data_IF_701397947394
#
_entry.id   IF_701397947394
#
_cell.length_a   1.000
_cell.length_b   1.000
_cell.length_c   1.000
_cell.angle_alpha   90.00
_cell.angle_beta   90.00
_cell.angle_gamma   90.00
#
_symmetry.space_group_name_H-M   'P 1'
#
loop_
_entity.id
_entity.type
_entity.pdbx_description
1 polymer ?
#
# COMPACT_ATOMS: atom_id res chain seq x y z
N UNK A 1 27.56 28.52 2.91
CA UNK A 1 27.10 27.09 2.16
C UNK A 1 25.72 28.35 1.50
N UNK A 2 25.85 28.52 -0.15
CA UNK A 2 24.49 28.23 -0.77
C UNK A 2 23.53 27.29 -1.29
N UNK A 3 22.65 27.36 -0.19
CA UNK A 3 21.35 26.79 -0.27
C UNK A 3 21.54 25.76 -1.74
N UNK A 4 21.99 24.51 -1.71
CA UNK A 4 21.35 23.24 -2.77
C UNK A 4 20.00 23.41 -2.86
N UNK A 5 19.57 23.51 -4.54
CA UNK A 5 18.16 23.77 -4.50
C UNK A 5 17.70 21.98 -4.16
N UNK A 6 16.59 22.21 -4.46
CA UNK A 6 16.04 20.57 -4.44
C UNK A 6 16.24 19.71 -5.53
N UNK A 7 17.10 18.56 -5.28
CA UNK A 7 17.31 17.21 -6.35
C UNK A 7 17.32 16.36 -5.45
N UNK A 8 15.89 15.44 -5.81
CA UNK A 8 15.11 14.08 -5.70
C UNK A 8 16.48 13.14 -5.82
N UNK A 9 17.36 13.06 -6.65
CA UNK A 9 18.18 11.95 -6.91
C UNK A 9 19.48 11.52 -6.11
N UNK A 10 20.01 13.43 -5.45
CA UNK A 10 20.87 13.65 -4.42
C UNK A 10 20.36 13.17 -2.94
N UNK A 11 19.16 13.63 -2.84
CA UNK A 11 18.11 12.84 -1.49
C UNK A 11 18.12 11.64 -1.68
N UNK A 12 18.15 10.73 -2.17
CA UNK A 12 17.96 8.89 -2.86
C UNK A 12 19.53 9.07 -2.01
N UNK A 13 20.76 9.04 -2.79
CA UNK A 13 22.43 8.79 -2.73
C UNK A 13 22.32 9.37 -1.16
N UNK A 14 21.77 10.17 -0.59
CA UNK A 14 22.28 10.70 0.65
C UNK A 14 21.46 9.71 2.05
N UNK A 15 19.94 8.83 1.36
CA UNK A 15 19.53 8.24 1.85
C UNK A 15 19.81 6.54 2.36
N UNK A 16 20.62 6.20 1.14
CA UNK A 16 21.08 4.69 1.27
C UNK A 16 21.97 4.84 2.46
N UNK A 17 22.70 5.69 2.65
CA UNK A 17 23.69 6.16 3.48
C UNK A 17 23.36 6.54 4.94
N UNK A 18 22.34 7.57 4.83
CA UNK A 18 21.58 7.67 5.97
C UNK A 18 20.83 6.66 6.43
N UNK A 19 21.02 5.55 7.05
CA UNK A 19 20.42 4.60 8.26
C UNK A 19 20.95 4.88 9.36
N UNK A 20 21.50 5.07 10.34
CA UNK A 20 21.94 5.50 11.79
C UNK A 20 20.87 4.43 12.52
N UNK A 21 19.79 4.63 12.56
CA UNK A 21 18.24 3.50 13.40
C UNK A 21 18.94 2.24 12.86
N UNK A 22 19.34 0.94 13.80
CA UNK A 22 19.86 -0.12 13.76
C UNK A 22 18.52 -1.08 12.93
N UNK A 23 16.83 -0.71 13.80
CA UNK A 23 15.71 -0.90 13.08
C UNK A 23 15.36 -0.88 11.96
N UNK A 24 16.33 -0.02 11.47
CA UNK A 24 15.48 0.27 9.59
C UNK A 24 16.32 -0.59 9.18
N UNK A 25 17.78 -0.80 9.31
CA UNK A 25 18.55 -1.26 8.77
C UNK A 25 18.31 -2.56 8.73
N UNK A 26 17.88 -3.28 9.92
CA UNK A 26 17.06 -4.51 10.17
C UNK A 26 15.89 -5.10 9.47
N UNK A 27 14.87 -3.86 9.36
CA UNK A 27 13.64 -4.29 8.51
C UNK A 27 14.08 -4.03 7.27
N UNK A 28 15.00 -3.80 6.65
CA UNK A 28 15.48 -3.33 5.26
C UNK A 28 16.22 -4.79 4.74
N UNK A 29 16.84 -4.72 6.04
CA UNK A 29 17.82 -6.10 5.21
C UNK A 29 16.25 -7.58 5.15
N UNK A 30 15.17 -7.47 5.98
CA UNK A 30 14.22 -8.47 5.73
C UNK A 30 13.53 -8.72 4.37
N UNK A 31 14.06 -9.39 3.56
CA UNK A 31 13.70 -9.56 1.66
C UNK A 31 12.42 -10.37 1.81
N UNK A 32 12.14 -10.44 2.91
CA UNK A 32 10.40 -10.97 2.90
C UNK A 32 9.39 -10.03 3.64
N UNK A 33 9.71 -9.07 4.33
CA UNK A 33 8.80 -8.43 4.74
C UNK A 33 9.26 -6.74 4.81
N UNK A 34 9.90 -6.17 4.20
CA UNK A 34 10.89 -4.83 4.40
C UNK A 34 9.42 -3.82 3.38
N UNK A 35 8.47 -4.35 2.83
CA UNK A 35 7.84 -3.56 2.09
C UNK A 35 6.04 -3.36 2.88
N UNK A 36 5.86 -4.41 3.76
CA UNK A 36 4.96 -4.30 4.02
C UNK A 36 4.69 -3.44 6.05
N UNK A 37 3.50 -3.29 6.19
CA UNK A 37 3.07 -2.54 6.96
C UNK A 37 3.82 -3.01 8.03
N UNK A 38 4.10 -3.07 9.52
CA UNK A 38 4.34 -3.68 10.58
C UNK A 38 2.74 -3.79 11.12
N UNK A 39 2.03 -2.87 11.01
CA UNK A 39 0.26 -3.27 11.81
C UNK A 39 -0.83 -3.98 11.07
N UNK A 40 -0.97 -3.23 9.95
CA UNK A 40 -2.05 -4.31 8.76
C UNK A 40 -1.18 -4.97 7.32
N UNK A 41 0.07 -5.12 7.85
CA UNK A 41 0.49 -5.52 6.30
C UNK A 41 0.47 -4.79 4.36
N UNK A 42 -0.35 -3.85 4.80
CA UNK A 42 -0.29 -3.38 3.72
C UNK A 42 1.40 -2.65 3.18
N UNK A 43 1.59 -2.33 1.69
CA UNK A 43 2.49 -1.88 1.35
C UNK A 43 3.23 -0.58 1.83
N UNK A 44 4.34 -0.02 2.45
CA UNK A 44 4.28 1.00 3.42
C UNK A 44 4.14 2.28 2.55
N UNK A 45 3.96 3.32 3.38
CA UNK A 45 4.82 4.57 1.78
C UNK A 45 6.33 4.45 1.42
N UNK A 46 7.18 3.96 2.04
CA UNK A 46 8.22 3.96 1.56
C UNK A 46 8.59 2.91 -0.13
N UNK A 47 7.69 1.53 0.13
CA UNK A 47 7.63 0.78 -0.89
C UNK A 47 6.82 1.26 -1.81
N UNK A 48 5.72 2.05 -1.55
CA UNK A 48 4.51 2.87 -2.55
C UNK A 48 5.41 3.51 -3.72
N UNK A 49 6.41 3.96 -2.65
CA UNK A 49 7.26 5.30 -3.69
C UNK A 49 8.20 4.62 -4.17
N UNK A 50 8.81 3.28 -3.87
CA UNK A 50 9.67 2.43 -4.88
C UNK A 50 9.25 1.99 -6.19
N UNK A 51 8.16 1.87 -5.89
CA UNK A 51 7.18 1.11 -6.56
C UNK A 51 6.82 1.69 -7.96
N UNK A 52 6.42 3.33 -7.66
CA UNK A 52 6.03 4.37 -8.48
C UNK A 52 6.92 5.52 -8.37
N UNK A 53 7.97 5.35 -9.52
CA UNK A 53 8.96 6.77 -10.27
C UNK A 53 7.93 7.98 -10.57
N UNK A 54 8.65 8.86 -10.27
CA UNK A 54 7.69 10.11 -11.30
C UNK A 54 9.01 10.92 -11.81
N UNK A 55 8.40 11.29 -12.77
CA UNK A 55 9.05 12.09 -14.03
C UNK A 55 9.27 13.50 -13.45
N UNK A 56 10.68 13.99 -13.41
CA UNK A 56 11.06 15.19 -12.97
C UNK A 56 12.01 15.65 -14.42
N UNK A 57 11.77 17.12 -14.07
CA UNK A 57 12.50 17.89 -15.11
C UNK A 57 13.36 18.99 -14.19
N UNK A 58 14.75 18.86 -14.39
CA UNK A 58 15.57 20.00 -13.53
C UNK A 58 15.85 20.94 -14.27
N UNK A 59 15.76 22.14 -13.72
CA UNK A 59 15.61 23.60 -14.07
C UNK A 59 16.41 23.83 -13.31
N UNK A 60 17.08 25.42 -13.56
CA UNK A 60 18.41 26.19 -13.93
C UNK A 60 18.00 26.61 -12.26
N UNK A 61 19.93 26.57 -11.75
CA UNK A 61 20.15 26.52 -10.36
C UNK A 61 19.63 25.37 -9.52
N UNK A 62 19.47 24.22 -9.58
CA UNK A 62 19.68 23.09 -9.11
C UNK A 62 18.18 22.85 -8.69
N UNK A 63 17.18 23.60 -9.29
CA UNK A 63 15.99 22.92 -9.01
C UNK A 63 15.20 21.75 -9.75
N UNK A 64 14.03 21.26 -9.51
CA UNK A 64 13.37 20.73 -10.31
C UNK A 64 11.83 20.67 -10.05
N UNK A 65 11.34 20.57 -10.77
CA UNK A 65 9.58 20.32 -11.44
C UNK A 65 9.09 18.60 -11.72
N UNK A 66 8.23 18.32 -10.65
CA UNK A 66 7.79 16.87 -11.41
C UNK A 66 6.63 17.34 -12.56
N UNK A 67 6.61 16.49 -13.72
CA UNK A 67 5.76 16.47 -14.63
C UNK A 67 4.49 15.72 -14.48
N UNK A 68 3.81 16.74 -14.70
CA UNK A 68 2.12 16.06 -14.77
C UNK A 68 2.15 15.01 -15.90
N UNK A 69 1.73 13.52 -15.91
CA UNK A 69 1.69 12.90 -16.80
C UNK A 69 0.27 13.12 -17.26
N UNK A 70 0.21 13.19 -18.79
CA UNK A 70 -1.14 13.03 -18.96
C UNK A 70 -1.53 11.97 -19.72
N UNK A 71 -2.89 11.73 -19.69
CA UNK A 71 -3.61 10.91 -20.72
C UNK A 71 -3.45 9.99 -21.44
N UNK A 72 -1.98 11.19 -22.74
CA UNK A 72 -1.52 10.54 -23.77
C UNK A 72 -0.49 10.09 -23.43
N UNK A 73 0.26 10.79 -22.66
CA UNK A 73 1.63 9.47 -22.13
C UNK A 73 2.14 8.34 -21.95
N UNK A 74 0.26 7.78 -20.96
CA UNK A 74 -0.44 6.52 -20.68
C UNK A 74 -0.56 6.05 -21.98
N UNK A 75 -1.63 6.55 -22.65
CA UNK A 75 -1.97 5.39 -23.76
C UNK A 75 -0.42 5.73 -24.94
N UNK A 76 0.44 6.18 -25.06
CA UNK A 76 1.19 5.80 -25.92
C UNK A 76 2.61 4.95 -25.13
N UNK A 77 2.57 4.60 -23.83
CA UNK A 77 3.15 3.48 -23.63
C UNK A 77 2.35 1.83 -23.21
N UNK A 78 0.34 2.47 -23.54
CA UNK A 78 0.19 1.42 -23.78
C UNK A 78 0.34 0.71 -25.44
N UNK A 79 0.33 1.51 -26.18
CA UNK A 79 0.27 1.43 -27.82
C UNK A 79 1.44 0.70 -27.91
N UNK A 80 2.72 1.20 -27.35
CA UNK A 80 4.39 0.18 -27.45
C UNK A 80 3.67 -0.82 -26.76
N UNK A 81 3.26 -1.01 -26.05
CA UNK A 81 2.99 -2.45 -24.95
C UNK A 81 3.03 -3.56 -25.88
N UNK A 82 1.62 -2.82 -26.11
CA UNK A 82 0.85 -3.95 -27.46
C UNK A 82 1.00 -4.20 -28.45
N UNK A 83 2.12 -3.14 -29.04
CA UNK A 83 2.32 -3.32 -30.15
C UNK A 83 4.12 -4.64 -30.24
N UNK A 84 4.52 -4.94 -28.82
CA UNK A 84 5.27 -5.50 -28.65
C UNK A 84 4.46 -7.10 -28.40
N UNK A 85 3.35 -7.22 -26.91
CA UNK A 85 2.92 -8.26 -27.07
C UNK A 85 2.28 -9.30 -28.55
N UNK A 86 1.96 -8.12 -29.47
CA UNK A 86 0.98 -9.03 -30.41
C UNK A 86 1.94 -9.19 -31.01
N UNK A 87 3.65 -8.63 -31.41
CA UNK A 87 4.25 -9.04 -31.93
C UNK A 87 4.50 -10.65 -31.24
N UNK A 88 5.22 -10.74 -30.29
CA UNK A 88 4.94 -12.36 -29.37
C UNK A 88 4.14 -13.04 -29.24
N UNK A 89 2.96 -12.71 -29.45
CA UNK A 89 1.46 -13.67 -30.07
C UNK A 89 2.10 -14.35 -31.36
N UNK A 90 2.22 -13.60 -31.70
CA UNK A 90 2.66 -13.81 -33.66
C UNK A 90 3.84 -14.54 -33.83
N UNK A 91 4.62 -14.72 -32.72
CA UNK A 91 6.31 -15.39 -32.97
C UNK A 91 5.52 -16.83 -32.29
N UNK A 92 4.79 -16.57 -31.58
CA UNK A 92 4.57 -18.33 -31.03
C UNK A 92 3.68 -18.84 -31.85
N UNK A 93 2.69 -18.12 -32.18
CA UNK A 93 1.20 -19.14 -33.35
C UNK A 93 1.98 -19.40 -34.39
N UNK A 94 3.47 -18.80 -34.78
CA UNK A 94 3.98 -19.08 -36.34
C UNK A 94 5.27 -20.72 -36.19
N UNK A 95 5.04 -21.39 -36.90
CA UNK A 95 5.78 -22.57 -37.11
C UNK A 95 7.36 -22.20 -36.72
N UNK A 96 7.96 -20.91 -37.17
CA UNK A 96 9.30 -20.79 -37.31
C UNK A 96 9.36 -19.67 -36.35
N UNK A 97 9.06 -18.98 -35.53
CA UNK A 97 8.79 -18.26 -34.79
C UNK A 97 9.13 -18.13 -33.34
N UNK A 98 9.82 -19.14 -33.01
CA UNK A 98 10.21 -19.32 -31.56
C UNK A 98 11.69 -19.21 -31.80
N UNK A 99 12.67 -18.83 -31.96
CA UNK A 99 13.36 -17.66 -31.52
C UNK A 99 13.24 -16.73 -31.96
N UNK A 100 12.14 -15.96 -32.47
CA UNK A 100 11.86 -14.55 -32.60
C UNK A 100 11.43 -14.23 -30.84
N UNK A 101 10.46 -15.59 -30.46
CA UNK A 101 9.64 -15.16 -29.16
C UNK A 101 10.76 -15.36 -28.21
N UNK A 102 11.67 -16.55 -28.08
CA UNK A 102 12.75 -16.37 -27.04
C UNK A 102 13.58 -14.94 -26.80
N UNK A 103 13.87 -14.32 -28.13
CA UNK A 103 14.86 -13.12 -27.88
C UNK A 103 13.35 -11.80 -27.56
N UNK A 104 12.38 -11.62 -27.66
CA UNK A 104 11.49 -11.15 -26.77
C UNK A 104 11.25 -11.03 -25.64
N UNK A 105 11.26 -12.51 -25.18
CA UNK A 105 10.98 -12.94 -23.94
C UNK A 105 12.50 -12.44 -22.91
N UNK A 106 13.93 -13.13 -23.71
CA UNK A 106 14.65 -12.45 -22.98
C UNK A 106 15.49 -11.11 -22.92
N UNK A 107 14.20 -10.11 -23.65
CA UNK A 107 14.41 -8.65 -23.71
C UNK A 107 14.09 -7.86 -22.48
N UNK A 108 12.44 -8.79 -22.72
CA UNK A 108 11.74 -7.62 -21.66
C UNK A 108 11.62 -8.85 -20.01
N UNK A 109 11.54 -9.93 -20.03
CA UNK A 109 11.79 -10.64 -19.16
C UNK A 109 12.34 -11.33 -18.32
N UNK A 110 12.80 -11.27 -16.93
CA UNK A 110 13.44 -11.94 -16.31
C UNK A 110 12.64 -13.48 -15.92
N UNK A 111 13.49 -14.04 -16.43
CA UNK A 111 12.91 -16.17 -16.13
C UNK A 111 12.74 -16.61 -14.86
N UNK A 112 13.58 -15.78 -14.19
CA UNK A 112 13.51 -16.10 -12.27
C UNK A 112 12.29 -15.66 -11.84
N UNK A 113 12.28 -14.23 -12.00
CA UNK A 113 11.43 -13.44 -11.30
C UNK A 113 9.62 -14.12 -12.66
N UNK A 114 9.85 -14.15 -13.05
CA UNK A 114 8.53 -14.88 -14.50
C UNK A 114 7.92 -16.12 -13.40
N UNK A 115 9.07 -17.08 -13.30
CA UNK A 115 8.77 -18.63 -12.89
C UNK A 115 9.00 -19.75 -14.26
N UNK A 116 9.35 -18.87 -15.54
CA UNK A 116 9.89 -18.85 -16.61
C UNK A 116 8.20 -19.49 -17.22
N UNK A 117 7.01 -18.44 -16.55
CA UNK A 117 6.29 -18.38 -17.39
C UNK A 117 6.08 -17.53 -18.56
N UNK A 118 6.04 -18.45 -19.69
CA UNK A 118 6.01 -17.96 -21.38
C UNK A 118 4.43 -17.61 -22.10
N UNK A 119 3.42 -17.36 -21.01
CA UNK A 119 2.26 -17.20 -21.84
C UNK A 119 2.39 -16.02 -22.25
N UNK A 120 1.46 -15.51 -23.07
CA UNK A 120 0.82 -14.21 -23.37
C UNK A 120 0.85 -13.07 -22.25
N UNK A 121 -0.17 -13.93 -21.51
CA UNK A 121 -0.30 -12.80 -20.05
C UNK A 121 0.92 -12.13 -18.95
N UNK A 122 1.77 -13.47 -18.65
CA UNK A 122 3.02 -13.11 -18.41
C UNK A 122 3.82 -12.79 -19.02
N UNK A 123 3.79 -12.36 -20.04
CA UNK A 123 4.96 -11.54 -20.64
C UNK A 123 3.83 -9.96 -21.10
N UNK A 124 3.62 -9.84 -21.22
CA UNK A 124 2.59 -8.72 -21.32
C UNK A 124 2.87 -7.58 -20.04
N UNK A 125 2.77 -8.48 -18.56
CA UNK A 125 2.90 -7.70 -17.97
C UNK A 125 4.54 -7.17 -17.73
N UNK A 126 5.72 -8.17 -18.21
CA UNK A 126 7.00 -7.52 -18.17
C UNK A 126 7.21 -6.53 -19.13
N UNK A 127 6.45 -6.58 -20.07
CA UNK A 127 6.33 -5.44 -21.18
C UNK A 127 5.58 -3.91 -20.85
N UNK A 128 4.66 -4.32 -20.08
CA UNK A 128 3.80 -3.35 -19.57
C UNK A 128 4.90 -1.93 -18.87
N UNK A 129 5.33 -2.70 -17.82
CA UNK A 129 6.43 -2.11 -17.21
C UNK A 129 7.29 -1.31 -17.46
N UNK A 130 7.93 -2.12 -18.52
CA UNK A 130 9.14 -1.49 -18.78
C UNK A 130 8.79 -0.03 -20.06
N UNK A 131 7.69 -0.50 -21.27
CA UNK A 131 7.03 0.25 -21.55
C UNK A 131 6.65 1.98 -20.86
N UNK A 132 6.45 1.52 -19.58
CA UNK A 132 6.25 2.46 -19.14
C UNK A 132 6.99 3.32 -18.73
N UNK A 133 8.18 2.86 -18.31
CA UNK A 133 9.36 3.65 -17.81
C UNK A 133 9.85 4.34 -19.05
N UNK A 134 10.07 3.61 -19.63
CA UNK A 134 10.69 4.21 -21.43
C UNK A 134 10.15 5.07 -21.83
N UNK A 135 8.45 5.21 -21.98
CA UNK A 135 7.90 6.48 -22.41
C UNK A 135 7.73 7.30 -21.28
N UNK A 136 7.82 7.07 -20.30
CA UNK A 136 8.05 8.34 -18.84
C UNK A 136 9.30 9.35 -19.41
N UNK A 137 10.49 8.50 -19.24
CA UNK A 137 12.13 9.02 -19.36
C UNK A 137 11.97 9.72 -20.77
N UNK A 138 11.37 9.40 -21.39
CA UNK A 138 11.12 10.88 -22.81
C UNK A 138 10.82 12.22 -22.06
N UNK A 139 10.07 12.22 -20.81
CA UNK A 139 9.80 13.36 -20.44
C UNK A 139 10.50 14.47 -19.83
N UNK A 140 11.47 13.10 -19.00
CA UNK A 140 12.72 13.87 -18.15
C UNK A 140 12.99 13.01 -17.29
N UNK A 141 13.89 12.89 -16.56
CA UNK A 141 14.53 11.82 -15.54
C UNK A 141 13.64 11.19 -14.25
N UNK A 142 13.15 9.92 -14.26
CA UNK A 142 12.94 9.18 -13.78
C UNK A 142 13.75 9.01 -11.95
N UNK A 143 12.43 9.73 -11.18
CA UNK A 143 12.86 9.57 -9.69
C UNK A 143 11.99 9.41 -8.89
N UNK A 144 12.76 8.44 -7.41
CA UNK A 144 12.11 7.63 -6.94
C UNK A 144 11.77 9.04 -5.50
N UNK A 145 10.94 9.83 -5.48
CA UNK A 145 10.98 11.11 -4.89
C UNK A 145 10.20 10.76 -3.78
N UNK A 146 10.94 11.13 -2.40
CA UNK A 146 10.13 11.30 -1.11
C UNK A 146 9.56 12.13 -0.80
N UNK A 147 9.74 13.61 -1.44
CA UNK A 147 9.24 14.90 -1.26
C UNK A 147 8.96 15.21 -2.02
N UNK A 148 7.41 15.83 -2.17
CA UNK A 148 7.34 16.55 -3.64
C UNK A 148 8.07 18.30 -3.80
N UNK A 149 8.00 18.47 -5.10
CA UNK A 149 8.99 20.02 -5.29
C UNK A 149 7.76 20.88 -4.53
N UNK A 150 8.33 21.57 -3.72
CA UNK A 150 8.05 22.81 -2.95
C UNK A 150 7.29 22.04 -1.79
N UNK A 151 7.49 21.04 -1.26
CA UNK A 151 7.46 20.24 0.26
C UNK A 151 9.21 20.96 1.18
N UNK A 152 8.92 21.56 2.42
CA UNK A 152 10.04 21.68 3.11
C UNK A 152 10.79 20.89 3.69
N UNK A 153 11.68 20.90 3.98
CA UNK A 153 12.59 19.84 4.72
C UNK A 153 11.99 19.54 6.05
N UNK A 154 10.76 20.05 6.69
CA UNK A 154 10.25 19.11 7.46
C UNK A 154 9.04 18.11 7.41
N UNK A 155 8.69 18.16 6.46
CA UNK A 155 7.64 17.58 5.97
C UNK A 155 7.74 16.11 5.61
N UNK A 156 6.44 15.56 6.48
CA UNK A 156 6.99 13.97 6.84
C UNK A 156 6.96 13.20 5.72
N UNK A 157 8.14 12.29 6.31
CA UNK A 157 8.68 11.65 4.79
C UNK A 157 8.14 10.45 4.99
N UNK A 158 8.05 9.61 3.58
CA UNK A 158 7.34 8.27 3.53
C UNK A 158 8.00 7.58 4.59
N UNK A 159 7.35 6.77 5.09
CA UNK A 159 7.12 5.97 6.49
C UNK A 159 7.72 4.67 6.02
N UNK A 160 9.06 4.03 6.24
CA UNK A 160 9.42 2.65 6.20
C UNK A 160 8.96 1.76 6.93
N UNK A 161 7.91 1.97 7.53
CA UNK A 161 7.53 0.74 8.77
C UNK A 161 5.84 0.93 8.63
N UNK A 162 5.34 1.98 7.87
CA UNK A 162 3.90 1.97 7.83
C UNK A 162 3.28 2.54 6.59
N UNK A 163 2.07 2.06 6.58
CA UNK A 163 1.42 2.51 5.28
C UNK A 163 0.86 4.53 5.99
N UNK A 164 0.06 5.05 4.63
CA UNK A 164 -0.83 6.23 5.01
C UNK A 164 -1.45 5.96 6.14
N UNK A 165 -2.29 4.96 6.44
CA UNK A 165 -3.52 4.57 6.72
C UNK A 165 -2.84 4.50 8.85
N UNK A 166 -1.54 4.11 8.60
CA UNK A 166 -0.59 3.86 10.21
C UNK A 166 0.64 4.93 10.42
N UNK A 167 0.59 5.84 9.19
CA UNK A 167 2.25 7.06 9.49
C UNK A 167 1.21 7.43 10.29
N UNK A 168 1.63 8.05 12.07
CA UNK A 168 1.22 9.28 12.94
C UNK A 168 1.49 10.26 12.35
N UNK A 169 2.71 10.79 11.19
CA UNK A 169 2.74 12.01 10.85
C UNK A 169 1.84 12.47 9.54
N UNK A 170 0.92 11.71 9.40
CA UNK A 170 0.47 11.65 8.04
C UNK A 170 -1.58 12.53 8.70
N UNK A 171 -1.95 12.21 9.34
CA UNK A 171 -3.70 12.97 9.95
C UNK A 171 -3.57 12.05 11.40
N UNK A 172 -4.49 12.76 12.27
CA UNK A 172 -4.78 12.46 13.40
C UNK A 172 -5.71 11.15 13.39
N UNK A 173 -6.64 11.00 12.00
CA UNK A 173 -7.12 9.72 12.17
C UNK A 173 -5.70 8.51 11.73
N UNK A 174 -4.90 8.95 11.23
CA UNK A 174 -3.46 7.65 10.79
C UNK A 174 -3.06 7.70 12.41
N UNK A 175 -2.93 8.88 13.23
CA UNK A 175 -2.57 8.52 14.62
C UNK A 175 -3.14 7.58 15.21
N UNK A 176 -4.65 7.92 15.01
CA UNK A 176 -5.75 7.02 15.73
C UNK A 176 -5.19 5.34 15.55
N UNK A 177 -5.16 5.28 14.40
CA UNK A 177 -5.52 3.92 13.71
C UNK A 177 -4.02 3.07 14.17
N UNK A 178 -3.08 3.84 13.91
CA UNK A 178 -1.69 3.58 14.65
C UNK A 178 -1.59 3.30 16.21
N UNK A 179 -2.52 4.00 17.09
CA UNK A 179 -2.37 3.94 18.54
C UNK A 179 -3.52 2.27 18.73
N UNK A 180 -4.14 2.30 18.24
CA UNK A 180 -4.98 1.23 18.06
C UNK A 180 -4.84 0.17 17.91
N UNK A 181 -4.15 -0.05 16.60
CA UNK A 181 -3.29 -1.18 16.12
C UNK A 181 -2.17 -1.95 16.47
N UNK A 182 -1.56 -0.73 17.25
CA UNK A 182 0.00 -0.87 17.78
C UNK A 182 -0.34 -2.34 18.71
N UNK A 183 -1.52 -2.07 19.39
CA UNK A 183 -1.43 -2.69 20.54
C UNK A 183 -1.64 -4.28 20.44
N UNK A 184 -2.57 -4.67 19.04
CA UNK A 184 -2.51 -6.02 18.59
C UNK A 184 -1.34 -6.69 17.83
N UNK A 185 -0.58 -6.10 17.72
CA UNK A 185 0.34 -6.37 16.89
C UNK A 185 0.79 -8.18 16.92
N UNK A 186 1.11 -8.65 17.96
CA UNK A 186 1.05 -10.56 18.27
C UNK A 186 0.00 -10.70 18.12
N UNK A 187 -1.17 -10.57 17.94
CA UNK A 187 -2.36 -11.27 17.79
C UNK A 187 -2.63 -11.04 16.29
N UNK A 188 -2.16 -10.18 15.58
CA UNK A 188 -2.16 -10.14 13.94
C UNK A 188 -1.13 -10.89 13.49
N UNK A 189 -0.17 -11.09 14.59
CA UNK A 189 1.22 -12.25 13.87
C UNK A 189 0.58 -13.71 14.12
N UNK A 190 -0.21 -13.86 14.98
CA UNK A 190 -0.59 -15.40 15.74
C UNK A 190 -2.17 -16.20 14.63
N UNK A 191 -2.61 -14.49 14.43
CA UNK A 191 -4.00 -14.85 13.22
C UNK A 191 -3.48 -15.35 11.75
N UNK A 192 -2.51 -14.36 11.55
CA UNK A 192 -1.21 -14.95 10.20
C UNK A 192 -1.22 -16.32 10.22
N UNK A 193 -0.58 -16.75 10.88
CA UNK A 193 0.24 -18.42 11.34
C UNK A 193 -1.03 -19.62 11.54
N UNK A 194 -2.43 -18.70 12.24
CA UNK A 194 -3.39 -19.77 12.04
C UNK A 194 -4.03 -19.38 10.98
N UNK A 195 -3.97 -18.70 10.30
CA UNK A 195 -4.90 -18.87 8.76
C UNK A 195 -4.11 -19.92 7.78
N UNK A 196 -2.58 -19.41 7.68
CA UNK A 196 -1.97 -20.04 7.01
C UNK A 196 -1.73 -21.71 7.53
N UNK A 197 -1.37 -22.30 8.42
CA UNK A 197 -1.73 -23.58 9.43
C UNK A 197 -3.00 -24.04 8.92
N UNK A 198 -4.28 -23.16 8.66
CA UNK A 198 -5.37 -23.97 8.41
C UNK A 198 -5.50 -24.21 6.86
N UNK A 199 -5.17 -23.27 5.91
CA UNK A 199 -5.20 -23.27 4.72
C UNK A 199 -4.22 -24.31 3.63
N UNK A 200 -3.23 -24.95 4.95
CA UNK A 200 -2.29 -25.81 4.60
C UNK A 200 -2.74 -26.89 4.78
N UNK A 201 -3.33 -27.15 6.05
CA UNK A 201 -3.74 -28.42 6.50
C UNK A 201 -5.17 -29.03 5.28
N UNK A 202 -5.86 -27.82 5.17
CA UNK A 202 -6.79 -28.00 4.36
C UNK A 202 -6.74 -28.18 2.63
N UNK A 203 -5.28 -28.13 2.46
CA UNK A 203 -5.30 -28.18 0.98
C UNK A 203 -5.34 -26.75 -0.14
N UNK A 204 -6.29 -26.10 1.24
CA UNK A 204 -6.82 -24.73 0.67
C UNK A 204 -5.98 -23.72 0.24
N UNK A 205 -4.83 -23.86 0.52
CA UNK A 205 -3.49 -22.97 0.04
C UNK A 205 -2.27 -23.77 -0.36
N UNK A 206 -1.42 -23.28 -0.72
CA UNK A 206 -0.25 -24.00 -1.50
C UNK A 206 0.80 -23.43 -0.01
N UNK A 207 1.95 -24.06 -0.05
CA UNK A 207 3.19 -24.07 0.92
C UNK A 207 3.76 -23.16 1.10
N UNK A 208 3.51 -22.04 -0.59
CA UNK A 208 3.94 -21.32 -0.74
C UNK A 208 3.75 -20.69 -2.20
N UNK A 209 3.26 -18.94 -2.31
CA UNK A 209 2.71 -18.87 -3.13
C UNK A 209 2.19 -17.21 -3.13
N UNK A 210 2.52 -16.16 -3.67
CA UNK A 210 2.69 -14.57 -3.41
C UNK A 210 1.41 -14.10 -3.04
N UNK A 211 0.35 -14.61 -3.85
CA UNK A 211 -1.50 -14.65 -4.05
C UNK A 211 -1.96 -15.14 -2.41
N UNK A 212 -1.77 -16.31 -2.22
CA UNK A 212 -1.76 -16.88 -0.80
C UNK A 212 -1.04 -16.40 0.62
N UNK A 213 0.49 -15.58 0.41
CA UNK A 213 0.71 -14.96 1.20
C UNK A 213 -0.23 -13.53 1.44
N UNK A 214 -0.83 -12.90 0.01
CA UNK A 214 -1.54 -11.64 0.54
C UNK A 214 -2.85 -12.18 1.07
N UNK A 215 -3.69 -12.46 0.44
CA UNK A 215 -4.66 -13.56 1.15
C UNK A 215 -4.91 -13.69 2.77
N UNK A 216 -3.47 -14.45 2.98
CA UNK A 216 -3.37 -14.38 4.53
C UNK A 216 -3.46 -13.42 5.28
N UNK A 217 -2.44 -12.70 4.91
CA UNK A 217 -2.03 -11.36 5.68
C UNK A 217 -3.34 -10.26 5.54
N UNK A 218 -4.55 -10.26 4.49
CA UNK A 218 -5.71 -9.56 4.50
C UNK A 218 -6.76 -10.15 4.98
N UNK A 219 -6.93 -11.13 5.64
CA UNK A 219 -7.71 -12.14 6.27
C UNK A 219 -7.46 -12.06 7.52
N UNK A 220 -5.84 -12.24 8.01
CA UNK A 220 -5.96 -12.21 8.97
C UNK A 220 -6.18 -10.72 10.18
N UNK A 221 -6.16 -9.46 9.26
CA UNK A 221 -6.32 -8.39 9.55
C UNK A 221 -7.93 -8.42 9.42
N UNK A 222 -8.71 -8.55 8.54
CA UNK A 222 -10.25 -8.78 8.77
C UNK A 222 -10.60 -9.34 10.30
N UNK A 223 -10.19 -10.64 10.20
CA UNK A 223 -10.48 -10.97 11.44
C UNK A 223 -10.01 -10.53 12.85
N UNK A 224 -8.95 -10.19 13.01
CA UNK A 224 -8.39 -9.17 13.50
C UNK A 224 -9.50 -7.88 14.06
N UNK A 225 -10.22 -7.15 12.87
CA UNK A 225 -10.95 -6.43 12.95
C UNK A 225 -11.99 -6.68 13.21
N UNK A 226 -13.17 -7.71 13.22
CA UNK A 226 -13.68 -8.57 13.95
C UNK A 226 -13.90 -8.75 14.94
N UNK A 227 -12.74 -9.33 15.63
CA UNK A 227 -12.83 -10.07 17.03
C UNK A 227 -12.40 -8.74 18.06
N UNK A 228 -11.49 -7.80 17.49
CA UNK A 228 -11.76 -6.55 17.89
C UNK A 228 -12.62 -4.99 17.38
N UNK A 229 -13.50 -5.32 16.86
CA UNK A 229 -14.49 -4.17 16.43
C UNK A 229 -15.29 -3.89 17.75
N UNK A 230 -15.55 -2.73 17.77
CA UNK A 230 -16.35 -2.30 18.43
C UNK A 230 -17.63 -3.18 18.58
N UNK A 231 -18.11 -4.06 19.65
CA UNK A 231 -18.76 -4.81 19.83
C UNK A 231 -19.78 -3.53 20.33
N UNK A 232 -19.56 -2.50 21.03
CA UNK A 232 -19.61 -1.37 21.48
C UNK A 232 -20.21 -0.46 20.43
N UNK A 233 -20.42 -0.85 19.40
CA UNK A 233 -21.02 -0.27 18.09
C UNK A 233 -22.27 0.75 18.48
N UNK A 234 -22.74 1.37 18.41
CA UNK A 234 -24.24 2.00 19.01
C UNK A 234 -25.04 0.89 18.64
N UNK A 235 -25.33 0.84 16.76
CA UNK A 235 -26.27 -0.33 16.58
C UNK A 235 -26.49 -1.42 17.38
N UNK A 236 -25.12 -2.02 18.03
CA UNK A 236 -25.54 -3.51 19.45
C UNK A 236 -25.71 -3.28 19.99
N UNK A 237 -25.59 -1.48 20.73
CA UNK A 237 -25.65 -1.29 21.82
C UNK A 237 -27.48 -1.12 22.16
N UNK A 238 -27.80 0.08 21.23
CA UNK A 238 -29.22 0.05 20.39
C UNK A 238 -30.42 -1.44 20.75
N UNK A 239 -30.02 -2.39 19.34
CA UNK A 239 -30.53 -3.57 19.50
C UNK A 239 -30.44 -4.52 20.87
N UNK A 240 -29.77 -4.10 21.61
CA UNK A 240 -29.52 -5.13 22.90
C UNK A 240 -30.33 -4.46 24.00
N UNK A 241 -30.63 -2.78 23.61
CA UNK A 241 -31.80 -2.16 24.54
C UNK A 241 -32.83 -2.09 24.30
N UNK A 242 -33.21 -2.66 22.85
CA UNK A 242 -34.39 -2.86 22.40
C UNK A 242 -34.90 -4.13 23.02
N UNK A 243 -33.77 -5.04 23.07
CA UNK A 243 -34.20 -6.62 23.91
C UNK A 243 -34.57 -6.34 25.64
N UNK A 244 -34.47 -4.99 26.01
CA UNK A 244 -34.55 -4.83 27.07
C UNK A 244 -33.72 -5.22 28.34
N UNK A 245 -32.60 -5.27 27.74
CA UNK A 245 -31.31 -5.62 28.62
C UNK A 245 -31.01 -4.26 29.08
N UNK A 246 -30.39 -4.95 30.65
CA UNK A 246 -29.80 -3.40 31.20
C UNK A 246 -28.52 -2.84 30.87
N UNK A 247 -27.85 -1.75 30.72
CA UNK A 247 -26.47 -1.10 30.75
C UNK A 247 -25.39 -1.91 31.22
N UNK A 248 -25.79 -2.88 32.65
CA UNK A 248 -24.72 -3.78 32.91
C UNK A 248 -24.44 -4.75 32.10
N UNK A 249 -25.28 -5.42 31.88
CA UNK A 249 -25.81 -6.68 30.91
C UNK A 249 -25.06 -6.84 29.44
N UNK A 250 -25.45 -5.05 29.03
CA UNK A 250 -24.95 -5.51 27.21
C UNK A 250 -23.28 -5.31 27.97
N UNK A 251 -22.98 -4.54 28.78
CA UNK A 251 -21.03 -4.17 28.96
C UNK A 251 -21.00 -5.58 29.05
N UNK A 252 -21.56 -6.61 30.09
CA UNK A 252 -20.96 -8.17 30.14
C UNK A 252 -20.77 -8.55 28.75
N UNK A 253 -22.24 -8.35 27.72
CA UNK A 253 -22.25 -9.06 26.63
C UNK A 253 -21.26 -8.71 25.52
N UNK A 254 -21.05 -7.18 25.47
CA UNK A 254 -20.10 -6.69 24.58
C UNK A 254 -18.53 -7.01 24.68
N UNK A 255 -18.31 -7.77 26.23
CA UNK A 255 -17.51 -7.77 26.91
C UNK A 255 -16.39 -6.21 27.36
N UNK A 256 -17.48 -4.88 27.92
CA UNK A 256 -16.80 -3.96 27.52
C UNK A 256 -17.08 -3.63 29.21
N UNK A 257 -16.12 -2.23 29.59
CA UNK A 257 -17.04 -1.48 30.59
C UNK A 257 -18.64 -0.82 30.57
N UNK A 258 -19.46 -0.85 32.00
CA UNK A 258 -20.61 -0.17 31.70
C UNK A 258 -20.31 1.40 31.32
N UNK A 259 -19.37 1.88 31.96
CA UNK A 259 -19.02 3.43 31.63
C UNK A 259 -18.85 3.59 29.88
N UNK A 260 -17.96 2.56 29.59
CA UNK A 260 -18.08 2.85 27.71
C UNK A 260 -19.26 2.57 27.12
N UNK A 261 -20.48 1.74 27.57
CA UNK A 261 -21.23 1.74 26.86
C UNK A 261 -22.28 2.88 27.41
N UNK A 262 -22.37 3.66 28.64
CA UNK A 262 -22.80 4.60 28.87
C UNK A 262 -22.58 5.65 28.04
N UNK A 263 -21.36 5.92 27.88
CA UNK A 263 -20.79 7.03 27.00
C UNK A 263 -20.93 6.88 25.33
N UNK A 264 -21.16 5.60 25.04
CA UNK A 264 -21.65 5.48 23.54
C UNK A 264 -23.12 6.06 23.08
N UNK A 265 -23.51 5.87 24.33
CA UNK A 265 -25.32 6.03 24.19
C UNK A 265 -25.26 7.45 24.29
N UNK A 266 -24.45 8.27 25.26
CA UNK A 266 -24.76 9.88 25.16
C UNK A 266 -24.04 10.41 24.05
N UNK A 267 -23.03 9.94 23.40
CA UNK A 267 -22.39 10.09 22.46
C UNK A 267 -23.38 10.38 21.30
N UNK A 268 -24.05 9.53 21.71
CA UNK A 268 -25.20 9.17 20.21
C UNK A 268 -26.17 9.83 20.15
N UNK A 269 -26.95 10.12 21.46
CA UNK A 269 -27.69 11.29 21.92
C UNK A 269 -27.29 12.82 21.77
N UNK A 270 -26.26 13.04 21.81
CA UNK A 270 -25.56 14.10 21.48
C UNK A 270 -25.49 14.56 19.84
N UNK A 271 -25.06 13.56 19.02
CA UNK A 271 -25.47 13.96 17.95
C UNK A 271 -26.36 13.70 16.68
N UNK A 272 -27.43 12.97 17.76
CA UNK A 272 -28.67 12.95 17.07
C UNK A 272 -29.76 14.55 17.42
N UNK A 273 -29.12 15.26 18.90
CA UNK A 273 -29.70 16.78 18.99
C UNK A 273 -28.60 17.55 18.75
N UNK A 274 -27.52 17.64 18.43
CA UNK A 274 -26.93 18.88 16.81
C UNK A 274 -27.72 18.78 15.63
N UNK A 275 -28.31 19.25 14.81
CA UNK A 275 -28.76 19.99 13.99
C UNK A 275 -27.57 19.68 13.20
N UNK A 276 -27.77 18.86 11.88
CA UNK A 276 -26.93 18.38 10.93
C UNK A 276 -26.75 20.34 9.76
N UNK A 277 -25.66 20.87 10.19
CA UNK A 277 -25.28 22.31 9.02
C UNK A 277 -24.47 21.34 7.98
N UNK A 278 -25.74 21.49 7.35
CA UNK A 278 -25.55 21.10 6.21
C UNK A 278 -26.12 22.72 5.08
N UNK A 279 -25.05 23.13 4.35
CA UNK A 279 -25.43 24.25 3.21
C UNK A 279 -25.39 25.71 3.80
N UNK A 280 -24.11 26.27 3.90
CA UNK A 280 -24.14 27.47 3.70
C UNK A 280 -22.78 28.00 2.66
N UNK A 281 -22.45 27.50 1.63
CA UNK A 281 -21.46 27.95 0.42
C UNK A 281 -21.83 28.02 -0.94
N UNK A 282 -23.21 27.97 -0.92
CA UNK A 282 -23.42 29.23 -2.53
C UNK A 282 -22.99 30.93 -2.28
N UNK A 283 -22.15 31.47 -2.80
CA UNK A 283 -21.98 32.59 -3.66
C UNK A 283 -20.64 32.09 -3.96
#
# INVERSE_FOLDING_TARGET
MKKQGFDPIYQQITRFSETSSQRIRTKLSNHYAWCFCELCWRTTEYSTNLDSPQVIKRLLRGNAKVVGLTPSIRDAAAEKADAIVKRYERALASSQGHQTASRLYDKYCDSIETRNDRSVTGFRDCVERITLYQEWAKHGELAWITRKPGQDETAAKPSKFYCEFHNPRRSDEARRAYQRDRRFKAEYEILMDAVWSQGINSGALPAWDIEAHAYVRREAYRLLQEVKAPRTAISNIQELLDQGMSQADIARQLNTSRQAVSAAIRRHKQRSAEPSAQKLFMK
#
